data_IF_382473879114
#
_entry.id   IF_382473879114
#
_cell.length_a   1.000
_cell.length_b   1.000
_cell.length_c   1.000
_cell.angle_alpha   90.00
_cell.angle_beta   90.00
_cell.angle_gamma   90.00
#
_symmetry.space_group_name_H-M   'P 1'
#
loop_
_entity.id
_entity.type
_entity.pdbx_description
1 polymer ?
#
# COMPACT_ATOMS: atom_id res chain seq x y z
N UNK A 1 4.92 -15.09 -14.09
CA UNK A 1 3.60 -15.27 -13.06
C UNK A 1 3.33 -16.30 -12.56
N UNK A 2 2.19 -17.50 -13.08
CA UNK A 2 2.06 -18.54 -12.90
C UNK A 2 2.99 -19.38 -11.78
N UNK A 3 4.22 -19.43 -12.39
CA UNK A 3 5.48 -20.56 -11.43
C UNK A 3 5.95 -20.01 -10.67
N UNK A 4 5.87 -18.40 -10.52
CA UNK A 4 6.26 -17.51 -9.39
C UNK A 4 5.36 -17.67 -8.31
N UNK A 5 4.38 -17.14 -8.38
CA UNK A 5 3.04 -17.56 -7.05
C UNK A 5 3.00 -18.69 -7.03
N UNK A 6 3.05 -19.89 -6.98
CA UNK A 6 3.53 -21.07 -6.70
C UNK A 6 4.15 -21.40 -5.62
N UNK A 7 3.62 -22.05 -4.42
CA UNK A 7 4.86 -22.34 -3.19
C UNK A 7 4.49 -20.73 -2.09
N UNK A 8 4.48 -19.04 -2.92
CA UNK A 8 4.24 -18.39 -2.02
C UNK A 8 3.13 -18.19 -1.14
N UNK A 9 3.32 -17.18 -0.25
CA UNK A 9 1.69 -16.76 0.73
C UNK A 9 1.23 -15.45 0.21
N UNK A 10 -0.23 -15.48 0.56
CA UNK A 10 -0.73 -14.56 0.73
C UNK A 10 -0.98 -13.80 2.20
N UNK A 11 -0.03 -12.76 2.43
CA UNK A 11 -0.30 -12.87 3.62
C UNK A 11 -1.56 -11.42 4.58
N UNK A 12 -2.72 -11.92 5.08
CA UNK A 12 -3.62 -11.25 5.20
C UNK A 12 -3.35 -10.43 7.31
N UNK A 13 -3.55 -9.46 7.13
CA UNK A 13 -3.15 -9.08 8.30
C UNK A 13 -4.40 -7.55 8.87
N UNK A 14 -4.98 -8.48 9.72
CA UNK A 14 -6.42 -8.55 10.06
C UNK A 14 -6.98 -9.68 9.01
N UNK A 15 -8.28 -9.37 8.99
CA UNK A 15 -8.98 -9.89 8.34
C UNK A 15 -9.86 -9.45 7.51
N UNK A 16 -11.50 -9.60 7.67
CA UNK A 16 -12.40 -8.48 6.75
C UNK A 16 -12.31 -7.14 7.10
N UNK A 17 -12.67 -6.14 6.24
CA UNK A 17 -12.63 -4.64 6.26
C UNK A 17 -14.14 -4.61 5.89
N UNK A 18 -15.17 -3.96 6.42
CA UNK A 18 -16.25 -3.14 6.57
C UNK A 18 -17.33 -4.06 5.82
N UNK A 19 -17.27 -5.83 5.44
CA UNK A 19 -18.40 -6.51 5.10
C UNK A 19 -17.97 -6.47 3.47
N UNK A 20 -16.50 -6.30 3.27
CA UNK A 20 -16.04 -5.73 1.54
C UNK A 20 -16.00 -7.55 1.25
N UNK A 21 -16.61 -8.45 0.13
CA UNK A 21 -16.58 -9.62 -0.29
C UNK A 21 -14.90 -9.82 -0.64
N UNK A 22 -14.18 -8.66 -0.90
CA UNK A 22 -12.80 -9.60 -1.38
C UNK A 22 -12.32 -9.70 -0.71
N UNK A 23 -12.30 -9.40 0.61
CA UNK A 23 -11.06 -9.07 2.14
C UNK A 23 -11.88 -10.40 2.77
N UNK A 24 -13.14 -11.38 2.00
CA UNK A 24 -13.06 -12.46 2.77
C UNK A 24 -12.15 -13.21 2.70
N UNK A 25 -10.92 -14.02 3.17
CA UNK A 25 -10.12 -14.72 2.38
C UNK A 25 -10.45 -16.14 2.61
N UNK A 26 -10.49 -16.06 0.93
CA UNK A 26 -10.23 -17.84 0.36
C UNK A 26 -9.20 -18.85 0.34
N UNK A 27 -9.07 -19.06 0.85
CA UNK A 27 -7.65 -20.03 1.20
C UNK A 27 -7.77 -21.39 -0.35
N UNK A 28 -9.12 -21.98 -0.62
CA UNK A 28 -9.49 -22.59 -1.62
C UNK A 28 -9.26 -21.80 -2.91
N UNK A 29 -9.12 -20.62 -3.23
CA UNK A 29 -9.26 -20.07 -4.58
C UNK A 29 -7.16 -20.12 -4.55
N UNK A 30 -6.79 -19.13 -3.64
CA UNK A 30 -5.53 -19.69 -4.06
C UNK A 30 -4.62 -20.48 -3.75
N UNK A 31 -4.90 -22.19 -3.25
CA UNK A 31 -4.46 -23.24 -2.96
C UNK A 31 -4.89 -23.51 -4.52
N UNK A 32 -6.27 -23.74 -4.98
CA UNK A 32 -6.26 -24.41 -6.09
C UNK A 32 -6.06 -23.73 -7.49
N UNK A 33 -6.16 -22.44 -7.39
CA UNK A 33 -5.84 -22.00 -8.77
C UNK A 33 -4.33 -21.31 -8.70
N UNK A 34 -3.67 -20.93 -7.75
CA UNK A 34 -2.60 -19.75 -7.70
C UNK A 34 -1.39 -20.79 -7.46
N UNK A 35 -1.62 -22.13 -6.22
CA UNK A 35 -0.77 -23.08 -6.13
C UNK A 35 -0.31 -22.46 -4.33
N UNK A 36 -0.60 -20.83 -4.50
CA UNK A 36 -0.30 -20.42 -3.21
C UNK A 36 -0.89 -20.77 -1.79
N UNK A 37 -0.04 -20.61 -0.70
CA UNK A 37 -0.16 -20.37 0.54
C UNK A 37 -1.38 -19.31 1.02
N UNK A 38 -1.77 -19.32 2.35
CA UNK A 38 -2.37 -18.34 3.25
C UNK A 38 -1.95 -18.24 4.46
N UNK A 39 -1.08 -17.05 4.44
CA UNK A 39 -1.03 -16.57 6.10
C UNK A 39 -1.41 -15.47 6.63
N UNK A 40 -1.77 -15.68 8.00
CA UNK A 40 -2.86 -14.81 8.83
C UNK A 40 -2.42 -14.25 9.87
N UNK A 41 -2.27 -12.87 10.30
CA UNK A 41 -2.02 -12.16 11.77
C UNK A 41 -2.47 -11.48 12.11
N UNK A 42 -3.40 -11.40 13.21
CA UNK A 42 -4.10 -10.29 13.49
C UNK A 42 -3.94 -8.87 14.21
N UNK A 43 -3.92 -7.32 13.52
CA UNK A 43 -3.73 -6.46 12.98
C UNK A 43 -3.18 -6.44 14.97
N UNK A 44 -3.20 -6.79 16.16
CA UNK A 44 -2.83 -6.57 16.88
C UNK A 44 -1.06 -7.00 17.20
N UNK A 45 -0.44 -7.68 16.12
CA UNK A 45 0.65 -7.94 15.74
C UNK A 45 1.34 -6.40 15.92
N UNK A 46 0.68 -5.95 14.89
CA UNK A 46 1.29 -4.47 14.46
C UNK A 46 1.66 -4.05 15.87
N UNK A 47 0.66 -3.88 16.78
CA UNK A 47 1.16 -2.80 18.17
C UNK A 47 2.02 -3.52 18.79
N UNK A 48 2.62 -5.18 18.82
CA UNK A 48 3.70 -5.73 19.38
C UNK A 48 4.15 -5.25 18.96
N UNK A 49 5.16 -5.11 17.73
CA UNK A 49 6.12 -4.83 16.97
C UNK A 49 6.49 -3.18 17.34
N UNK A 50 5.52 -2.78 17.44
CA UNK A 50 5.80 -1.24 17.30
C UNK A 50 6.37 -0.76 19.31
N UNK A 51 5.40 -1.55 20.61
CA UNK A 51 5.36 -1.19 21.56
C UNK A 51 6.90 -2.26 22.01
N UNK A 52 7.61 -3.09 21.84
CA UNK A 52 8.42 -4.05 21.66
C UNK A 52 9.84 -3.66 21.36
N UNK A 53 9.50 -2.53 20.27
CA UNK A 53 10.36 -2.46 19.33
C UNK A 53 11.33 -3.19 18.66
N UNK A 54 10.30 -4.36 18.22
CA UNK A 54 10.58 -5.35 16.94
C UNK A 54 10.80 -4.78 15.51
N UNK A 55 11.58 -4.16 15.39
CA UNK A 55 12.17 -3.15 13.82
C UNK A 55 13.08 -3.39 14.15
N UNK A 56 14.38 -2.88 12.82
CA UNK A 56 15.53 -2.38 12.28
C UNK A 56 15.49 -0.74 12.85
N UNK A 57 15.80 -0.42 14.07
CA UNK A 57 16.10 1.18 14.75
C UNK A 57 17.10 1.80 13.99
N UNK A 58 18.04 1.24 13.24
CA UNK A 58 18.98 2.68 12.84
C UNK A 58 18.51 2.53 11.43
N UNK A 59 17.56 1.29 10.50
CA UNK A 59 16.40 1.85 9.18
C UNK A 59 15.25 2.67 9.94
N UNK A 60 14.86 2.34 10.52
CA UNK A 60 13.87 3.35 11.09
C UNK A 60 14.53 5.27 11.18
N UNK A 61 16.02 5.39 11.49
CA UNK A 61 16.13 6.19 11.75
C UNK A 61 16.12 7.42 10.49
N UNK A 62 16.44 6.11 9.17
CA UNK A 62 17.18 6.24 7.96
C UNK A 62 15.79 6.73 7.32
N UNK A 63 14.99 5.77 7.34
CA UNK A 63 13.34 6.12 6.89
C UNK A 63 12.92 7.83 7.15
N UNK A 64 13.13 7.63 8.53
CA UNK A 64 12.57 8.86 9.24
C UNK A 64 13.03 10.31 8.41
N UNK A 65 14.39 10.36 8.40
CA UNK A 65 15.29 11.66 8.07
C UNK A 65 15.21 11.26 6.18
N UNK A 66 14.57 10.57 5.65
CA UNK A 66 13.99 10.63 4.02
C UNK A 66 12.66 11.41 4.25
N UNK A 67 11.93 10.49 5.16
CA UNK A 67 10.09 10.81 5.00
C UNK A 67 10.31 12.18 5.70
N UNK A 68 10.83 13.11 6.98
CA UNK A 68 11.12 14.75 7.02
C UNK A 68 11.38 14.83 5.72
N UNK A 69 12.24 14.60 4.92
CA UNK A 69 12.81 15.32 3.89
C UNK A 69 11.71 15.67 2.63
N UNK A 70 11.11 14.97 2.48
CA UNK A 70 10.42 14.33 0.80
C UNK A 70 8.75 14.20 1.16
N UNK A 71 8.48 13.49 2.47
CA UNK A 71 7.21 13.36 2.51
C UNK A 71 6.29 14.39 3.32
N UNK A 72 6.78 14.35 4.55
CA UNK A 72 6.95 15.54 6.06
C UNK A 72 6.60 16.78 5.43
N UNK A 73 7.59 17.10 4.80
CA UNK A 73 7.87 18.49 4.17
C UNK A 73 6.98 18.99 2.86
N UNK A 74 6.07 18.17 2.45
CA UNK A 74 4.59 18.37 1.83
C UNK A 74 3.95 17.51 2.73
N UNK A 75 3.35 18.23 3.89
CA UNK A 75 2.32 17.85 4.61
C UNK A 75 1.17 18.76 4.10
N UNK A 76 0.23 17.96 3.37
CA UNK A 76 -1.19 18.50 2.48
C UNK A 76 -2.11 19.55 3.78
N UNK A 77 -2.38 20.42 3.06
CA UNK A 77 -3.47 21.06 3.39
C UNK A 77 -4.36 20.22 4.46
N UNK A 78 -4.62 20.46 5.60
CA UNK A 78 -5.29 19.61 6.77
C UNK A 78 -7.13 20.37 6.66
N UNK A 79 -7.76 19.14 6.23
CA UNK A 79 -9.57 19.79 5.59
C UNK A 79 -10.21 19.04 6.80
N UNK A 80 -9.83 18.57 8.24
CA UNK A 80 -10.28 18.39 9.44
C UNK A 80 -11.26 19.48 9.80
N UNK A 81 -12.53 19.59 10.24
CA UNK A 81 -12.98 20.48 10.98
C UNK A 81 -11.81 20.85 12.37
N UNK A 82 -12.22 21.98 12.86
CA UNK A 82 -10.84 22.56 13.80
C UNK A 82 -10.96 21.69 14.86
N UNK A 83 -11.87 21.19 15.23
CA UNK A 83 -11.89 20.09 16.56
C UNK A 83 -10.97 18.85 16.57
N UNK A 84 -11.43 18.25 15.54
CA UNK A 84 -11.04 17.53 14.80
C UNK A 84 -9.12 17.54 13.62
N UNK A 85 -8.95 18.17 14.24
CA UNK A 85 -7.03 18.76 13.81
C UNK A 85 -6.36 18.43 15.04
N UNK A 86 -5.55 17.46 14.82
CA UNK A 86 -4.30 17.29 15.48
C UNK A 86 -3.28 18.28 15.72
N UNK A 87 -2.36 18.19 17.22
CA UNK A 87 -1.48 19.53 17.43
C UNK A 87 -0.23 18.66 16.45
N UNK A 88 0.43 19.70 16.17
CA UNK A 88 1.66 19.31 15.58
C UNK A 88 2.37 18.05 16.23
N UNK A 89 2.49 18.63 17.37
CA UNK A 89 3.28 17.04 18.64
C UNK A 89 2.60 15.65 18.16
N UNK A 90 1.11 15.28 18.35
CA UNK A 90 0.07 14.58 17.61
C UNK A 90 0.66 13.97 16.31
N UNK A 91 1.00 15.05 15.43
CA UNK A 91 1.08 14.53 13.72
C UNK A 91 2.36 14.39 13.76
N UNK A 92 3.22 14.66 14.43
CA UNK A 92 5.02 14.06 14.35
C UNK A 92 5.09 12.71 14.99
N UNK A 93 4.16 12.34 16.43
CA UNK A 93 4.12 10.56 16.54
C UNK A 93 3.33 10.11 15.34
N UNK A 94 1.97 10.64 14.96
CA UNK A 94 1.54 9.99 13.57
C UNK A 94 2.51 9.35 12.64
N UNK A 95 3.25 9.90 12.05
CA UNK A 95 4.40 10.14 11.05
C UNK A 95 5.36 8.95 11.39
N UNK A 96 5.70 9.23 12.93
CA UNK A 96 7.27 8.03 13.44
C UNK A 96 5.94 6.76 13.30
N UNK A 97 4.95 6.92 13.63
CA UNK A 97 4.02 5.91 13.48
C UNK A 97 3.55 4.83 12.72
N UNK A 98 3.21 5.75 11.44
CA UNK A 98 3.08 4.94 10.08
C UNK A 98 4.60 4.47 9.11
N UNK A 99 5.73 5.23 9.41
CA UNK A 99 6.69 4.94 9.04
C UNK A 99 7.44 3.39 9.58
N UNK A 100 7.06 3.25 11.11
CA UNK A 100 7.32 2.08 11.85
C UNK A 100 6.39 0.83 11.43
N UNK A 101 4.98 1.11 11.13
CA UNK A 101 3.97 0.69 10.38
C UNK A 101 4.41 -0.17 9.50
N UNK A 102 4.66 0.89 8.03
CA UNK A 102 5.86 0.15 6.65
C UNK A 102 6.43 -0.63 7.13
N UNK A 103 7.79 -0.49 7.97
CA UNK A 103 9.28 -1.47 8.17
C UNK A 103 8.31 -2.71 8.56
N UNK A 104 7.05 -2.80 9.19
CA UNK A 104 6.86 -3.63 9.77
C UNK A 104 5.78 -4.95 9.13
N UNK A 105 4.68 -4.39 8.19
CA UNK A 105 4.36 -4.38 7.40
C UNK A 105 5.39 -5.72 6.17
N UNK A 106 6.61 -4.78 5.97
CA UNK A 106 7.55 -5.27 4.94
C UNK A 106 8.26 -6.60 5.06
N UNK A 107 8.86 -6.62 6.67
CA UNK A 107 9.33 -7.12 7.30
C UNK A 107 8.47 -8.49 7.87
N UNK A 108 7.36 -8.25 7.90
CA UNK A 108 6.10 -9.21 7.99
C UNK A 108 6.15 -10.50 7.08
N UNK A 109 6.24 -9.92 5.64
CA UNK A 109 6.10 -9.84 4.27
C UNK A 109 7.10 -11.04 3.88
N UNK A 110 8.45 -10.40 4.45
CA UNK A 110 9.38 -11.19 3.52
C UNK A 110 10.67 -11.50 4.32
N UNK A 111 10.60 -11.05 5.81
CA UNK A 111 11.15 -11.30 6.73
C UNK A 111 12.51 -10.96 7.10
N UNK A 112 13.15 -10.28 7.81
CA UNK A 112 14.21 -9.27 8.59
C UNK A 112 15.42 -10.08 9.25
N UNK A 113 16.59 -9.88 8.41
CA UNK A 113 17.51 -10.32 8.80
C UNK A 113 17.91 -9.98 10.22
N UNK A 114 17.79 -8.58 10.22
CA UNK A 114 18.39 -7.79 11.44
C UNK A 114 17.55 -8.42 12.93
N UNK A 115 16.41 -8.49 12.26
CA UNK A 115 15.26 -9.07 13.64
C UNK A 115 16.42 -10.44 14.41
N UNK A 116 16.60 -11.43 13.32
CA UNK A 116 17.64 -12.05 14.27
C UNK A 116 18.58 -11.91 14.86
N UNK A 117 19.10 -10.71 14.60
CA UNK A 117 20.51 -10.34 15.12
C UNK A 117 19.88 -9.50 16.73
N UNK A 118 18.82 -8.82 16.54
CA UNK A 118 17.79 -8.28 17.87
C UNK A 118 17.59 -8.94 18.80
N UNK A 119 17.57 -10.54 17.95
CA UNK A 119 17.07 -11.58 19.01
C UNK A 119 15.65 -12.07 19.14
N UNK A 120 15.31 -11.83 17.72
CA UNK A 120 13.64 -12.29 17.75
C UNK A 120 13.98 -12.33 16.35
N UNK A 121 14.15 -13.93 16.52
CA UNK A 121 14.05 -15.22 15.58
C UNK A 121 13.13 -15.42 14.85
N UNK A 122 12.42 -15.56 15.30
CA UNK A 122 11.07 -16.14 14.90
C UNK A 122 10.28 -15.14 13.71
N UNK A 123 10.47 -13.86 14.14
CA UNK A 123 9.50 -12.51 13.64
C UNK A 123 10.21 -12.50 12.21
N UNK A 124 12.29 -12.71 12.42
CA UNK A 124 12.93 -12.52 11.47
C UNK A 124 12.84 -13.47 10.22
N UNK A 125 11.92 -14.63 9.88
CA UNK A 125 11.49 -15.21 8.90
C UNK A 125 10.45 -14.79 8.00
N UNK A 126 9.41 -14.05 8.61
CA UNK A 126 8.61 -13.41 7.90
C UNK A 126 7.64 -14.64 7.30
N UNK A 127 6.88 -14.17 6.47
CA UNK A 127 5.68 -14.89 5.89
C UNK A 127 5.61 -15.44 4.71
N UNK A 128 6.60 -15.37 3.67
CA UNK A 128 7.27 -15.45 2.85
C UNK A 128 6.01 -15.28 1.40
N UNK A 129 5.39 -13.97 1.91
CA UNK A 129 4.57 -13.02 1.38
C UNK A 129 5.34 -12.41 -0.16
N UNK A 130 4.18 -13.52 -1.14
CA UNK A 130 4.46 -12.37 -2.47
C UNK A 130 3.60 -10.97 -2.73
N UNK A 131 2.59 -11.46 -1.79
CA UNK A 131 1.46 -10.30 -1.71
C UNK A 131 0.77 -10.35 -0.19
N UNK A 132 0.23 -9.11 0.35
CA UNK A 132 -0.18 -8.88 1.51
C UNK A 132 -1.59 -8.37 1.40
N UNK A 133 -2.30 -7.91 2.52
CA UNK A 133 -3.52 -6.59 2.54
C UNK A 133 -3.35 -6.50 4.17
N UNK A 134 -4.17 -4.83 4.66
CA UNK A 134 -4.10 -4.70 5.76
C UNK A 134 -5.56 -4.62 5.89
N UNK A 135 -6.07 -4.93 6.95
CA UNK A 135 -7.50 -4.86 6.61
C UNK A 135 -7.47 -3.32 7.26
N UNK A 136 -7.45 -2.72 7.71
CA UNK A 136 -7.33 -1.02 9.05
C UNK A 136 -8.80 -0.85 8.99
N UNK A 137 -9.99 -0.68 8.31
CA UNK A 137 -10.74 -0.74 8.69
C UNK A 137 -11.67 -1.80 9.42
N UNK A 138 -12.31 -1.52 10.47
CA UNK A 138 -12.42 -0.50 11.01
C UNK A 138 -11.91 -0.52 12.62
N UNK A 139 -11.60 -1.71 13.49
CA UNK A 139 -10.96 -1.90 14.46
C UNK A 139 -9.53 -1.15 14.76
N UNK A 140 -8.53 -1.10 13.61
CA UNK A 140 -7.39 -0.34 14.00
C UNK A 140 -7.67 0.90 13.82
N UNK A 141 -8.41 1.82 12.77
CA UNK A 141 -8.69 3.09 12.07
C UNK A 141 -8.99 3.81 13.18
N UNK A 142 -9.94 3.32 13.90
CA UNK A 142 -10.92 3.47 14.86
C UNK A 142 -10.20 4.06 16.16
N UNK A 143 -8.71 3.43 15.88
CA UNK A 143 -7.82 3.93 17.36
C UNK A 143 -6.38 4.31 16.95
N UNK A 144 -5.92 3.59 15.75
CA UNK A 144 -4.35 3.78 15.27
C UNK A 144 -4.57 4.77 14.26
N UNK A 145 -3.27 5.31 13.52
CA UNK A 145 -3.17 5.56 12.27
C UNK A 145 -3.29 4.65 11.35
N UNK A 146 -4.29 5.04 10.35
CA UNK A 146 -4.50 4.52 8.97
C UNK A 146 -3.21 4.03 8.18
N UNK A 147 -3.63 2.98 7.55
CA UNK A 147 -2.62 2.59 6.61
C UNK A 147 -2.14 3.12 5.18
N UNK A 148 -2.79 4.59 4.85
CA UNK A 148 -2.34 5.34 3.81
C UNK A 148 -0.88 5.11 3.56
N UNK A 149 -0.18 5.63 4.01
CA UNK A 149 0.97 6.12 4.33
C UNK A 149 2.17 4.21 3.55
N UNK A 150 1.67 3.55 4.49
CA UNK A 150 2.52 2.34 4.60
C UNK A 150 2.22 1.44 3.00
N UNK A 151 0.43 1.70 2.49
CA UNK A 151 0.45 1.09 1.54
C UNK A 151 0.50 1.59 0.39
N UNK A 152 1.02 3.09 -0.06
CA UNK A 152 1.34 4.12 -0.55
C UNK A 152 3.02 3.47 -1.15
N UNK A 153 3.73 3.64 -0.07
CA UNK A 153 5.08 3.28 -0.02
C UNK A 153 5.68 1.73 -0.50
N UNK A 154 4.81 0.84 -0.03
CA UNK A 154 4.76 -0.83 -0.13
C UNK A 154 4.62 -0.83 -1.50
N UNK A 155 3.45 -0.27 -2.20
CA UNK A 155 3.58 -0.40 -3.20
C UNK A 155 4.16 0.47 -4.28
N UNK A 156 4.76 1.20 -4.14
CA UNK A 156 5.95 1.96 -5.05
C UNK A 156 7.42 1.29 -5.10
N UNK A 157 7.66 2.01 -6.24
CA UNK A 157 8.98 1.74 -7.29
C UNK A 157 10.44 1.69 -6.17
N UNK A 158 10.50 2.89 -5.20
CA UNK A 158 11.02 3.25 -4.27
C UNK A 158 11.05 3.87 -2.66
N UNK A 159 11.71 3.85 -1.71
CA UNK A 159 11.82 4.18 0.08
C UNK A 159 12.91 5.34 -0.05
N UNK A 160 13.16 5.11 1.24
CA UNK A 160 14.51 5.71 1.61
C UNK A 160 15.62 4.27 1.65
N UNK A 161 15.52 3.51 1.13
CA UNK A 161 16.81 2.56 0.74
C UNK A 161 16.67 2.82 -0.52
N UNK A 162 16.10 3.51 -1.55
CA UNK A 162 16.10 3.45 -2.89
C UNK A 162 15.79 3.00 -3.90
N UNK A 163 15.77 2.81 -5.31
CA UNK A 163 14.62 2.19 -6.20
C UNK A 163 14.85 0.35 -6.20
N UNK A 164 14.03 -0.10 -6.03
CA UNK A 164 13.44 -1.14 -5.67
C UNK A 164 12.16 -1.97 -6.47
N UNK A 165 12.24 -2.77 -6.28
CA UNK A 165 10.84 -3.67 -6.66
C UNK A 165 9.62 -3.34 -5.72
N UNK A 166 8.46 -3.09 -6.74
CA UNK A 166 6.98 -2.39 -5.07
C UNK A 166 6.78 -4.18 -4.98
N UNK A 167 6.15 -3.92 -3.46
CA UNK A 167 5.54 -4.85 -3.59
C UNK A 167 4.21 -4.64 -3.86
N UNK A 168 3.21 -6.07 -3.88
CA UNK A 168 1.98 -5.91 -4.49
C UNK A 168 1.02 -6.06 -2.54
N UNK A 169 0.43 -4.71 -2.35
CA UNK A 169 0.01 -4.86 -1.29
C UNK A 169 -1.82 -4.17 -1.44
N UNK A 170 -2.50 -4.40 -0.89
CA UNK A 170 -3.83 -4.33 -0.68
C UNK A 170 -4.49 -3.31 0.50
N UNK A 171 -5.10 -2.01 -0.31
CA UNK A 171 -6.00 -1.36 0.87
C UNK A 171 -7.10 -2.53 1.74
N UNK A 172 -7.18 -1.98 2.69
CA UNK A 172 -8.90 -3.48 2.85
C UNK A 172 -9.01 -4.56 3.30
N UNK A 173 -7.48 -5.26 3.36
CA UNK A 173 -7.27 -6.52 2.70
C UNK A 173 -8.18 -7.17 1.83
N UNK A 174 -8.09 -6.33 0.67
CA UNK A 174 -8.92 -7.26 -0.47
C UNK A 174 -8.08 -7.84 -1.38
N UNK A 175 -8.36 -9.44 -1.06
CA UNK A 175 -7.28 -10.41 -1.60
C UNK A 175 -7.67 -10.94 -2.92
N UNK A 176 -8.97 -10.21 -3.61
CA UNK A 176 -9.04 -10.81 -5.10
C UNK A 176 -8.70 -8.86 -5.70
N UNK A 177 -8.58 -7.31 -5.20
CA UNK A 177 -7.92 -6.78 -5.79
C UNK A 177 -6.11 -6.90 -5.78
N UNK A 178 -5.74 -7.70 -4.79
CA UNK A 178 -4.59 -7.99 -4.66
C UNK A 178 -3.89 -8.75 -5.30
N UNK A 179 -4.97 -9.93 -5.91
CA UNK A 179 -4.46 -10.79 -6.60
C UNK A 179 -4.67 -10.71 -8.21
N UNK A 180 -5.21 -9.11 -8.51
CA UNK A 180 -5.86 -8.72 -9.76
C UNK A 180 -4.05 -8.19 -10.22
N UNK A 181 -3.87 -7.29 -8.98
CA UNK A 181 -2.62 -6.41 -8.81
C UNK A 181 -1.22 -7.49 -9.15
N UNK A 182 -1.16 -8.83 -8.39
CA UNK A 182 -0.51 -9.29 -8.51
C UNK A 182 -0.03 -10.01 -9.87
N UNK A 183 -1.14 -10.62 -10.18
CA UNK A 183 -0.87 -10.76 -11.96
C UNK A 183 -0.51 -9.53 -12.59
N UNK A 184 -0.90 -8.40 -12.84
CA UNK A 184 -0.20 -7.20 -13.36
C UNK A 184 0.79 -6.86 -13.11
N UNK A 185 1.61 -6.84 -11.75
CA UNK A 185 3.04 -6.97 -11.54
C UNK A 185 3.52 -8.01 -12.13
N UNK A 186 3.22 -9.20 -12.27
CA UNK A 186 4.30 -10.57 -12.25
C UNK A 186 4.34 -10.58 -13.89
N UNK A 187 3.38 -9.51 -14.69
CA UNK A 187 3.29 -9.95 -15.97
C UNK A 187 4.24 -8.50 -16.68
N UNK A 188 4.04 -7.22 -16.04
CA UNK A 188 4.64 -5.39 -16.43
C UNK A 188 5.68 -5.66 -15.90
N UNK A 189 6.69 -6.39 -14.38
CA UNK A 189 7.27 -6.12 -13.38
C UNK A 189 7.43 -4.53 -12.99
N UNK A 190 6.42 -3.88 -13.04
CA UNK A 190 5.60 -2.41 -12.64
C UNK A 190 5.04 -2.56 -11.63
N UNK A 191 5.25 -1.12 -10.89
CA UNK A 191 4.19 -1.06 -9.82
C UNK A 191 2.59 -0.90 -9.92
N UNK A 192 1.29 -1.34 -9.11
CA UNK A 192 0.71 -1.28 -9.36
C UNK A 192 -0.67 -0.31 -8.61
N UNK A 193 -1.81 -0.07 -9.62
CA UNK A 193 -2.48 1.17 -8.98
C UNK A 193 -4.25 0.02 -8.43
N UNK A 194 -4.21 0.10 -7.19
CA UNK A 194 -5.29 0.30 -5.91
C UNK A 194 -6.10 1.37 -6.36
N UNK A 195 -7.56 1.31 -6.74
CA UNK A 195 -8.51 2.34 -6.71
C UNK A 195 -9.86 1.77 -6.57
N UNK A 196 -10.93 2.49 -5.73
CA UNK A 196 -12.17 2.67 -5.75
C UNK A 196 -12.69 2.78 -7.38
N UNK A 197 -13.52 2.22 -7.88
CA UNK A 197 -14.49 3.00 -8.95
C UNK A 197 -15.67 3.61 -9.10
N UNK A 198 -15.12 4.62 -8.25
CA UNK A 198 -15.67 6.01 -7.48
C UNK A 198 -16.84 6.56 -8.20
N UNK A 199 -16.56 6.81 -9.43
CA UNK A 199 -18.23 7.39 -9.97
C UNK A 199 -17.77 7.36 -11.49
N UNK A 200 -19.00 7.27 -12.50
CA UNK A 200 -19.23 7.53 -13.45
C UNK A 200 -19.67 9.00 -13.82
N UNK A 201 -19.03 9.46 -14.52
CA UNK A 201 -18.41 10.87 -15.44
C UNK A 201 -19.43 11.16 -16.48
N UNK A 202 -20.79 10.74 -16.86
CA UNK A 202 -21.00 11.10 -18.03
C UNK A 202 -20.87 12.64 -18.39
N UNK A 203 -21.12 12.88 -20.17
CA UNK A 203 -21.02 14.07 -20.52
C UNK A 203 -21.98 14.88 -20.27
N UNK A 204 -23.01 14.71 -20.00
CA UNK A 204 -24.03 15.18 -19.80
C UNK A 204 -24.43 16.19 -18.35
N UNK A 205 -23.44 14.92 -17.19
CA UNK A 205 -23.34 15.22 -16.22
C UNK A 205 -22.24 16.19 -15.80
N UNK A 206 -20.69 16.45 -16.61
CA UNK A 206 -20.27 17.28 -16.68
C UNK A 206 -20.58 18.49 -17.05
N UNK A 207 -21.04 18.60 -18.21
CA UNK A 207 -21.58 20.05 -18.41
C UNK A 207 -22.45 20.69 -18.24
N UNK A 208 -23.53 19.71 -16.88
CA UNK A 208 -24.57 20.00 -16.14
C UNK A 208 -23.45 21.20 -15.15
N UNK A 209 -22.55 20.64 -14.37
CA UNK A 209 -21.63 20.89 -13.43
C UNK A 209 -20.66 21.94 -13.82
N UNK A 210 -19.91 21.69 -14.89
CA UNK A 210 -18.99 23.01 -15.36
C UNK A 210 -19.18 24.01 -16.43
N UNK A 211 -20.29 23.40 -16.96
CA UNK A 211 -20.72 24.30 -17.98
C UNK A 211 -19.57 23.75 -19.21
N UNK A 212 -18.65 22.85 -19.23
CA UNK A 212 -17.82 22.26 -20.44
C UNK A 212 -18.40 20.65 -21.26
N UNK A 213 -18.43 21.08 -22.34
CA UNK A 213 -18.37 19.61 -22.86
C UNK A 213 -17.36 19.07 -23.26
N UNK A 214 -17.13 17.37 -22.71
CA UNK A 214 -16.21 16.51 -23.02
C UNK A 214 -15.44 16.20 -24.53
N UNK A 215 -14.47 16.10 -24.62
CA UNK A 215 -13.92 15.99 -26.05
C UNK A 215 -12.85 14.83 -25.89
N UNK A 216 -12.00 14.62 -27.43
CA UNK A 216 -10.84 13.30 -27.04
C UNK A 216 -11.42 12.26 -26.50
N UNK A 217 -10.13 11.42 -25.67
CA UNK A 217 -10.69 10.38 -25.22
C UNK A 217 -11.48 10.09 -24.35
N UNK A 218 -12.10 11.41 -23.37
CA UNK A 218 -13.38 11.64 -22.48
C UNK A 218 -14.90 12.39 -23.14
N UNK A 219 -15.01 12.08 -24.62
CA UNK A 219 -15.99 12.71 -25.01
C UNK A 219 -17.26 11.37 -24.98
N UNK A 220 -17.37 10.44 -24.54
CA UNK A 220 -18.36 9.54 -24.09
C UNK A 220 -18.44 9.62 -22.50
N UNK A 221 -17.36 10.60 -22.27
CA UNK A 221 -17.27 9.81 -20.47
C UNK A 221 -16.33 9.35 -19.98
N UNK A 222 -15.93 9.77 -18.58
CA UNK A 222 -14.76 8.86 -18.06
C UNK A 222 -15.63 8.33 -16.75
N UNK A 223 -14.63 7.36 -15.95
CA UNK A 223 -14.44 6.74 -14.69
C UNK A 223 -13.72 7.74 -13.58
N UNK A 224 -13.91 8.32 -12.30
CA UNK A 224 -12.97 8.31 -11.60
C UNK A 224 -12.59 7.22 -10.76
N UNK A 225 -11.57 6.99 -10.99
CA UNK A 225 -10.43 6.57 -9.99
C UNK A 225 -9.85 6.82 -8.82
N UNK A 226 -9.99 6.45 -7.94
CA UNK A 226 -9.39 6.92 -6.37
C UNK A 226 -9.51 6.20 -5.50
N UNK A 227 -8.19 6.07 -4.61
CA UNK A 227 -8.58 4.76 -3.23
C UNK A 227 -8.99 5.41 -2.50
N UNK A 228 -9.35 4.93 -1.10
CA UNK A 228 -9.58 5.53 -0.06
C UNK A 228 -8.36 6.30 0.75
N UNK A 229 -7.15 6.87 0.21
CA UNK A 229 -6.11 7.27 0.62
C UNK A 229 -4.83 7.08 0.27
N UNK A 230 -4.65 5.81 -0.45
CA UNK A 230 -3.33 5.01 -0.66
C UNK A 230 -3.46 5.03 -2.33
N UNK A 231 -2.07 5.17 -2.61
CA UNK A 231 -1.98 4.56 -4.25
C UNK A 231 -0.59 5.05 -4.15
N UNK A 232 0.31 4.15 -5.37
CA UNK A 232 1.65 3.72 -5.39
C UNK A 232 1.82 5.24 -6.21
N UNK A 233 3.25 5.77 -5.83
CA UNK A 233 3.26 7.11 -6.37
C UNK A 233 3.99 7.27 -7.38
N UNK A 234 4.33 6.00 -8.33
CA UNK A 234 4.90 5.86 -9.90
C UNK A 234 3.26 6.30 -10.72
N UNK A 235 2.13 6.02 -9.94
CA UNK A 235 0.75 6.44 -10.48
C UNK A 235 0.79 7.67 -10.89
N UNK A 236 1.67 8.45 -10.46
CA UNK A 236 1.76 10.24 -10.73
C UNK A 236 1.84 10.27 -12.09
N UNK A 237 2.22 9.40 -12.70
CA UNK A 237 2.86 9.07 -14.21
C UNK A 237 3.83 10.29 -14.19
N UNK A 238 4.83 10.26 -13.38
CA UNK A 238 5.74 11.19 -13.48
C UNK A 238 7.24 10.92 -13.94
N UNK A 239 7.05 9.07 -14.43
CA UNK A 239 8.21 8.73 -15.20
C UNK A 239 7.94 8.52 -16.54
N UNK A 240 8.87 8.66 -17.61
CA UNK A 240 8.59 9.15 -19.11
C UNK A 240 9.30 7.73 -19.49
N UNK A 241 8.89 7.74 -20.60
CA UNK A 241 9.63 6.71 -21.91
C UNK A 241 8.61 6.98 -23.00
N UNK A 242 10.41 7.89 -23.98
CA UNK A 242 9.91 8.36 -25.35
C UNK A 242 9.09 9.74 -24.89
N UNK A 243 9.26 10.80 -24.41
CA UNK A 243 8.45 11.64 -24.07
C UNK A 243 7.29 11.68 -23.64
N UNK A 244 6.45 10.57 -22.93
CA UNK A 244 5.23 10.18 -22.67
C UNK A 244 5.39 9.65 -21.34
N UNK A 245 4.40 9.89 -20.62
CA UNK A 245 3.78 9.36 -18.91
C UNK A 245 4.25 8.06 -18.84
N UNK A 246 4.55 7.19 -17.98
CA UNK A 246 4.30 6.17 -18.25
C UNK A 246 4.83 5.56 -16.54
N UNK A 247 4.66 4.03 -16.45
CA UNK A 247 5.21 3.72 -14.86
C UNK A 247 6.38 1.90 -15.59
N UNK A 248 7.45 2.74 -15.31
CA UNK A 248 8.29 1.44 -15.39
C UNK A 248 8.93 0.48 -14.64
N UNK A 249 9.56 -0.85 -15.26
CA UNK A 249 9.92 -1.16 -14.18
C UNK A 249 11.28 -0.69 -12.92
N UNK A 250 11.46 -1.04 -12.11
CA UNK A 250 12.40 -0.71 -11.48
C UNK A 250 13.61 -0.16 -11.22
N UNK A 251 14.39 -1.38 -12.37
CA UNK A 251 15.82 -1.04 -12.72
C UNK A 251 15.36 -0.15 -14.11
N UNK A 252 14.44 0.11 -14.00
CA UNK A 252 14.13 1.91 -15.55
C UNK A 252 14.06 2.42 -15.08
N UNK A 253 14.11 2.96 -13.60
CA UNK A 253 13.64 4.04 -12.90
C UNK A 253 15.02 4.84 -12.51
N UNK A 254 15.27 6.47 -12.67
CA UNK A 254 16.17 6.93 -12.51
C UNK A 254 15.77 8.00 -11.47
N UNK A 255 16.66 8.23 -10.70
CA UNK A 255 16.95 9.27 -9.25
C UNK A 255 15.93 11.27 -10.38
#
# INVERSE_FOLDING_TARGET
>A
AVATMKGKSYLSIGSVSMGIAGSIPNPDFFQEYLGMRNEYVDASEIERRVQLGIYDHEEFARAMAWTEKYCKSNEGTDFNPEHLVYSREEKDARWEYVVKMTLIFRDMMIGNPKLAEMGFKEESMGHNAIAAGFQGQRQWTDYKPDGDFSEAILNTSFDWNGIREAFTFATENDTLNCTSMLFNHLLTNTAQIFADVRTYWSPNAIERVTGKKLEGKAANGFIHLINSGSCTLDGTGCQTRDNKPVMKPFWEITE
#
